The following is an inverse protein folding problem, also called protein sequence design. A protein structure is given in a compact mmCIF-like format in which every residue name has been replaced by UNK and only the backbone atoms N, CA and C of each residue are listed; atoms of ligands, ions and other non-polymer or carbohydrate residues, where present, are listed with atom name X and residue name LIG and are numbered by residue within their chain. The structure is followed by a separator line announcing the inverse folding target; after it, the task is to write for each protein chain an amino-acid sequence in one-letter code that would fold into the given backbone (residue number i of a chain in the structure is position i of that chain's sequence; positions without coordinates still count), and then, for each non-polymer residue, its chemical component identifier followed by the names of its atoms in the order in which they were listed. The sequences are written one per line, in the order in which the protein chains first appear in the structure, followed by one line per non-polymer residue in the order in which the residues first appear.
data_IF_456450668665
#
_entry.id   IF_456450668665
#
_cell.length_a   1.000
_cell.length_b   1.000
_cell.length_c   1.000
_cell.angle_alpha   90.00
_cell.angle_beta   90.00
_cell.angle_gamma   90.00
#
_symmetry.space_group_name_H-M   'P 1'
#
loop_
_entity.id
_entity.type
_entity.pdbx_description
1 polymer ?
#
# COMPACT_ATOMS: atom_id res chain seq x y z
N UNK A 1 -30.09 -8.93 -27.28
CA UNK A 1 -30.14 -9.48 -25.79
C UNK A 1 -29.05 -8.71 -24.96
N UNK A 2 -30.14 -7.93 -23.63
CA UNK A 2 -29.31 -7.67 -22.95
C UNK A 2 -29.60 -7.92 -21.48
N UNK A 3 -28.85 -7.64 -20.55
CA UNK A 3 -28.65 -8.58 -19.36
C UNK A 3 -28.47 -7.66 -18.35
N UNK A 4 -28.84 -7.33 -17.39
CA UNK A 4 -28.40 -6.59 -15.94
C UNK A 4 -28.49 -7.43 -14.33
N UNK A 5 -27.84 -6.92 -13.65
CA UNK A 5 -27.52 -8.06 -12.05
C UNK A 5 -27.89 -7.02 -11.06
N UNK A 6 -28.70 -6.76 -10.06
CA UNK A 6 -29.05 -5.79 -9.25
C UNK A 6 -28.83 -6.66 -8.04
N UNK A 7 -28.92 -6.39 -7.06
CA UNK A 7 -28.95 -6.55 -5.78
C UNK A 7 -30.56 -7.18 -5.45
N UNK A 8 -30.72 -8.04 -4.75
CA UNK A 8 -31.81 -8.45 -4.35
C UNK A 8 -32.11 -8.14 -3.06
N UNK A 9 -31.38 -6.99 -2.35
CA UNK A 9 -31.82 -6.87 -0.76
C UNK A 9 -31.50 -5.77 -0.42
N UNK A 10 -32.05 -4.83 -0.18
CA UNK A 10 -31.48 -3.62 0.87
C UNK A 10 -30.02 -3.38 1.32
N UNK A 11 -29.43 -2.60 1.27
CA UNK A 11 -27.94 -1.82 1.59
C UNK A 11 -28.13 -0.57 2.46
N UNK A 12 -27.77 -0.88 3.71
CA UNK A 12 -27.75 0.48 4.40
C UNK A 12 -26.14 1.01 4.56
N UNK A 13 -26.23 2.23 4.45
CA UNK A 13 -24.79 3.39 4.88
C UNK A 13 -24.57 3.44 5.84
N UNK A 14 -23.42 3.88 6.41
CA UNK A 14 -23.37 3.64 7.87
C UNK A 14 -23.88 5.56 8.25
N UNK A 15 -25.00 5.89 7.72
CA UNK A 15 -25.74 6.80 8.71
C UNK A 15 -26.86 6.20 8.67
N UNK A 16 -27.04 4.85 8.43
CA UNK A 16 -28.24 3.98 8.41
C UNK A 16 -29.43 4.00 7.47
N UNK A 17 -29.07 5.04 6.09
CA UNK A 17 -30.10 5.18 5.09
C UNK A 17 -29.87 3.95 4.26
N UNK A 18 -31.51 3.70 3.61
CA UNK A 18 -31.43 2.64 3.00
C UNK A 18 -30.45 2.98 1.63
N UNK A 19 -29.38 2.93 0.46
CA UNK A 19 -28.61 2.93 -0.53
C UNK A 19 -29.58 1.91 -1.75
N UNK A 20 -30.16 2.81 -2.98
CA UNK A 20 -30.33 1.71 -4.00
C UNK A 20 -28.66 1.60 -4.50
N UNK A 21 -28.64 0.58 -4.93
CA UNK A 21 -26.55 0.30 -5.91
C UNK A 21 -27.01 0.55 -7.03
N UNK A 22 -28.74 0.38 -7.60
CA UNK A 22 -28.70 0.13 -9.01
C UNK A 22 -27.77 -1.35 -9.57
N UNK A 23 -27.75 -1.15 -11.15
CA UNK A 23 -27.17 -2.55 -11.72
C UNK A 23 -25.63 -2.81 -10.78
N UNK A 24 -25.15 -3.58 -10.67
CA UNK A 24 -23.71 -4.12 -9.97
C UNK A 24 -23.17 -4.48 -11.61
N UNK A 25 -23.62 -5.69 -12.19
CA UNK A 25 -23.56 -5.65 -13.29
C UNK A 25 -24.20 -5.71 -14.97
N UNK A 26 -23.42 -6.23 -15.75
CA UNK A 26 -24.85 -6.00 -17.49
C UNK A 26 -23.63 -6.30 -18.42
N UNK A 27 -24.46 -6.70 -18.99
CA UNK A 27 -23.84 -7.26 -20.65
C UNK A 27 -25.16 -7.69 -22.02
N UNK A 28 -24.60 -8.31 -22.40
CA UNK A 28 -25.29 -8.85 -23.39
C UNK A 28 -24.41 -9.11 -25.00
N UNK A 29 -24.88 -9.32 -26.34
CA UNK A 29 -24.78 -9.36 -27.09
C UNK A 29 -24.84 -8.44 -27.96
N UNK A 30 -23.27 -8.62 -28.44
CA UNK A 30 -22.91 -7.15 -29.18
C UNK A 30 -22.49 -7.04 -30.50
N UNK A 31 -22.76 -7.71 -31.50
CA UNK A 31 -22.81 -8.63 -32.91
C UNK A 31 -22.16 -7.13 -34.11
N UNK A 32 -22.50 -6.00 -33.26
CA UNK A 32 -22.15 -4.55 -34.42
C UNK A 32 -20.92 -3.96 -33.82
N UNK A 33 -20.21 -4.43 -32.26
CA UNK A 33 -19.18 -4.21 -31.47
C UNK A 33 -17.92 -4.24 -32.63
N UNK A 34 -17.73 -5.70 -33.04
CA UNK A 34 -16.52 -6.29 -33.21
C UNK A 34 -16.23 -6.09 -34.91
N UNK A 35 -17.33 -5.62 -35.50
CA UNK A 35 -17.60 -5.33 -36.70
C UNK A 35 -17.40 -4.43 -37.85
N UNK A 36 -17.58 -2.95 -36.37
CA UNK A 36 -16.90 -1.83 -36.59
C UNK A 36 -15.39 -1.65 -36.85
N UNK A 37 -14.86 -2.36 -36.38
CA UNK A 37 -13.34 -2.88 -36.37
C UNK A 37 -12.50 -3.75 -37.17
N UNK A 38 -13.18 -4.81 -37.87
CA UNK A 38 -12.75 -5.86 -38.13
C UNK A 38 -13.65 -5.59 -40.09
N UNK A 39 -14.97 -4.88 -39.76
CA UNK A 39 -15.30 -5.15 -41.48
C UNK A 39 -16.63 -6.08 -41.63
N UNK A 40 -16.16 -7.16 -40.51
CA UNK A 40 -16.80 -8.52 -41.09
C UNK A 40 -18.04 -8.41 -39.78
N UNK A 41 -19.22 -9.08 -40.19
CA UNK A 41 -20.13 -9.82 -39.03
C UNK A 41 -19.12 -10.74 -38.51
N UNK A 42 -19.47 -10.72 -36.96
CA UNK A 42 -18.25 -10.92 -36.26
C UNK A 42 -19.65 -11.48 -34.85
N UNK A 43 -20.33 -12.18 -34.49
CA UNK A 43 -20.90 -12.25 -33.18
C UNK A 43 -19.95 -12.31 -31.53
N UNK A 44 -20.44 -11.12 -31.00
CA UNK A 44 -19.82 -11.19 -30.01
C UNK A 44 -21.17 -11.03 -28.75
N UNK A 45 -20.21 -11.23 -27.20
CA UNK A 45 -20.79 -11.47 -26.47
C UNK A 45 -20.03 -10.79 -25.03
N UNK A 46 -20.63 -9.96 -24.27
CA UNK A 46 -19.67 -9.48 -22.95
C UNK A 46 -20.36 -9.43 -22.03
N UNK A 47 -19.64 -9.50 -20.89
CA UNK A 47 -20.37 -8.95 -19.45
C UNK A 47 -19.12 -7.61 -18.84
N UNK A 48 -20.22 -6.83 -17.98
CA UNK A 48 -18.94 -6.24 -17.12
C UNK A 48 -19.91 -5.91 -15.62
N UNK A 49 -18.85 -5.85 -14.95
CA UNK A 49 -18.96 -5.99 -13.44
C UNK A 49 -18.06 -4.44 -13.16
N UNK A 50 -19.22 -3.96 -11.93
CA UNK A 50 -19.22 -2.80 -11.58
C UNK A 50 -18.56 -2.78 -9.96
N UNK A 51 -17.47 -3.25 -9.99
CA UNK A 51 -16.29 -3.64 -9.21
C UNK A 51 -16.66 -2.84 -7.62
N UNK A 52 -16.17 -1.52 -8.25
CA UNK A 52 -16.61 -0.38 -6.88
C UNK A 52 -17.58 -0.64 -6.23
N UNK A 53 -19.44 -0.48 -7.04
CA UNK A 53 -20.64 -0.47 -6.56
C UNK A 53 -20.12 -1.67 -5.66
N UNK A 54 -20.05 -3.09 -6.26
CA UNK A 54 -20.40 -4.67 -5.31
C UNK A 54 -19.49 -4.82 -4.11
N UNK A 55 -18.17 -3.38 -4.30
CA UNK A 55 -17.24 -3.55 -2.93
C UNK A 55 -17.87 -2.94 -2.01
N UNK A 56 -18.58 -1.56 -2.58
CA UNK A 56 -19.25 -0.84 -1.36
C UNK A 56 -20.05 -1.88 -0.77
N UNK A 57 -21.21 -1.86 -2.01
CA UNK A 57 -22.24 -2.79 -1.12
C UNK A 57 -22.15 -4.15 -0.23
N UNK A 58 -20.94 -4.72 -0.54
CA UNK A 58 -20.29 -5.45 0.54
C UNK A 58 -19.99 -5.23 1.69
N UNK A 59 -19.05 -3.94 1.68
CA UNK A 59 -18.81 -3.10 2.68
C UNK A 59 -20.18 -2.80 3.67
N UNK A 60 -20.71 -1.82 3.21
CA UNK A 60 -22.41 -1.98 4.13
C UNK A 60 -22.69 -2.84 4.57
N UNK A 61 -22.52 -3.86 3.63
CA UNK A 61 -23.42 -5.08 4.49
C UNK A 61 -22.40 -6.16 5.72
N UNK A 62 -21.00 -5.48 5.92
CA UNK A 62 -20.59 -5.79 7.00
C UNK A 62 -19.52 -7.48 6.32
N UNK A 63 -19.66 -7.61 4.82
CA UNK A 63 -19.09 -8.98 4.12
C UNK A 63 -17.99 -8.80 3.70
N UNK A 64 -17.53 -7.35 3.64
CA UNK A 64 -15.54 -7.69 3.61
C UNK A 64 -15.30 -7.39 4.61
N UNK A 65 -14.14 -8.35 5.35
CA UNK A 65 -13.18 -8.48 6.37
C UNK A 65 -12.23 -6.81 6.46
N UNK A 66 -12.51 -5.65 7.41
CA UNK A 66 -12.53 -4.69 7.34
C UNK A 66 -10.96 -4.49 7.66
N UNK A 67 -10.17 -5.57 7.74
CA UNK A 67 -8.67 -5.89 7.70
C UNK A 67 -8.07 -4.24 7.04
N UNK A 68 -7.68 -3.39 7.58
CA UNK A 68 -7.31 -2.83 7.20
C UNK A 68 -5.84 -3.43 6.34
N UNK A 69 -5.56 -3.19 4.98
CA UNK A 69 -4.39 -4.19 4.03
C UNK A 69 -3.14 -2.63 4.77
N UNK A 70 -2.46 -3.57 5.55
CA UNK A 70 -1.08 -2.95 5.89
C UNK A 70 -0.72 -1.91 5.24
N UNK A 71 -0.06 -0.84 5.65
CA UNK A 71 0.47 0.01 4.71
C UNK A 71 1.85 -0.71 3.81
N UNK A 72 2.59 -0.22 3.07
CA UNK A 72 3.73 -0.11 2.86
C UNK A 72 4.78 -0.14 3.64
N UNK A 73 5.53 -0.70 3.51
CA UNK A 73 7.10 -0.65 4.20
C UNK A 73 7.76 0.63 2.55
N UNK A 74 8.21 1.74 3.11
CA UNK A 74 8.94 3.04 2.29
C UNK A 74 10.09 2.42 1.97
N UNK A 75 10.69 2.28 1.19
CA UNK A 75 12.29 2.31 0.57
C UNK A 75 12.32 4.03 -0.04
N UNK A 76 13.08 4.27 1.13
CA UNK A 76 13.50 6.27 0.80
C UNK A 76 14.85 5.95 -0.17
N UNK A 77 14.99 7.17 -1.37
CA UNK A 77 15.73 7.25 -1.99
C UNK A 77 16.66 8.06 -1.61
N UNK A 78 17.91 7.98 -1.40
CA UNK A 78 18.98 9.11 -0.78
C UNK A 78 19.40 9.82 -2.40
N UNK A 79 20.07 8.76 -3.05
CA UNK A 79 20.63 9.55 -4.17
C UNK A 79 19.76 8.92 -5.70
N UNK A 80 18.87 9.57 -6.60
CA UNK A 80 18.13 9.36 -6.96
C UNK A 80 18.25 9.36 -8.78
N UNK A 81 20.13 10.23 -8.81
CA UNK A 81 21.13 10.34 -9.62
C UNK A 81 21.68 9.29 -10.09
N UNK A 82 22.40 8.21 -8.86
CA UNK A 82 22.92 7.36 -9.20
C UNK A 82 22.20 6.38 -9.25
N UNK A 83 22.53 5.82 -10.69
CA UNK A 83 21.67 4.54 -11.29
C UNK A 83 21.85 3.56 -10.48
N UNK A 84 23.09 2.72 -9.61
CA UNK A 84 23.54 1.93 -9.12
C UNK A 84 22.75 1.66 -7.43
N UNK A 85 22.34 2.94 -7.20
CA UNK A 85 21.73 3.37 -6.00
C UNK A 85 20.26 2.59 -6.48
N UNK A 86 19.79 3.89 -7.03
CA UNK A 86 18.28 3.84 -7.82
C UNK A 86 18.35 2.10 -7.84
N UNK A 87 18.88 1.04 -8.51
CA UNK A 87 19.09 0.24 -8.71
C UNK A 87 18.88 -0.93 -7.19
N UNK A 88 19.53 -0.70 -6.21
CA UNK A 88 19.73 -0.99 -5.13
C UNK A 88 18.21 -0.88 -4.12
N UNK A 89 17.80 0.08 -4.28
CA UNK A 89 16.74 0.82 -3.78
C UNK A 89 15.60 -0.38 -4.26
N UNK A 90 15.39 -0.18 -5.61
CA UNK A 90 14.76 -1.00 -6.05
C UNK A 90 14.61 -2.82 -5.96
N UNK A 91 15.74 -2.98 -6.06
CA UNK A 91 16.27 -4.54 -5.01
C UNK A 91 15.85 -4.45 -3.70
N UNK A 92 16.23 -3.71 -2.80
CA UNK A 92 15.42 -3.92 -1.26
C UNK A 92 13.99 -4.02 -1.33
N UNK A 93 12.89 -2.81 -2.00
CA UNK A 93 11.85 -2.91 -2.14
C UNK A 93 11.26 -4.40 -2.81
N UNK A 94 12.30 -5.08 -3.74
CA UNK A 94 11.55 -6.38 -4.30
C UNK A 94 12.28 -7.42 -3.31
N UNK A 95 13.14 -7.37 -2.18
CA UNK A 95 13.19 -8.97 -1.43
C UNK A 95 12.19 -8.33 -0.29
N UNK A 96 11.66 -7.55 -0.02
CA UNK A 96 10.69 -7.52 0.95
C UNK A 96 9.36 -7.76 0.16
N UNK A 97 8.94 -7.84 -1.03
CA UNK A 97 7.53 -8.44 -1.60
C UNK A 97 8.32 -9.72 -1.78
N UNK A 98 9.03 -10.62 -2.20
CA UNK A 98 9.48 -11.31 -2.40
C UNK A 98 9.15 -12.42 -1.16
N UNK A 99 9.69 -11.82 0.24
CA UNK A 99 9.52 -11.60 1.33
C UNK A 99 7.77 -12.35 1.69
N UNK A 100 6.83 -11.57 0.62
CA UNK A 100 5.50 -11.57 1.55
C UNK A 100 5.10 -9.97 2.16
N UNK A 101 6.29 -9.41 2.24
CA UNK A 101 6.13 -7.95 2.95
C UNK A 101 5.51 -6.52 1.73
N UNK A 102 4.16 -6.44 1.98
CA UNK A 102 3.75 -4.77 1.14
C UNK A 102 5.42 -3.98 0.84
N UNK A 103 5.77 -3.48 -0.29
CA UNK A 103 6.77 -2.24 -0.07
C UNK A 103 6.97 -1.89 -1.08
N UNK A 104 7.16 -0.43 -1.14
CA UNK A 104 7.29 0.20 -2.17
C UNK A 104 8.84 1.54 -2.28
N UNK A 105 8.98 1.49 -3.10
CA UNK A 105 10.30 2.50 -3.60
C UNK A 105 9.37 4.22 -3.90
N UNK A 106 10.15 5.18 -2.56
CA UNK A 106 9.25 6.38 -2.88
C UNK A 106 9.41 7.27 -4.58
N UNK A 107 8.58 7.69 -4.58
CA UNK A 107 8.67 7.88 -6.74
C UNK A 107 8.81 9.52 -6.48
N UNK A 108 8.58 10.27 -4.99
CA UNK A 108 8.63 11.80 -5.64
C UNK A 108 10.07 12.13 -5.71
N UNK A 109 10.11 13.61 -4.95
CA UNK A 109 11.43 14.52 -5.49
C UNK A 109 12.62 13.68 -4.57
N UNK A 110 13.46 13.12 -5.13
CA UNK A 110 14.57 12.14 -3.81
C UNK A 110 15.59 13.36 -3.04
N UNK A 111 15.37 14.64 -3.58
CA UNK A 111 15.98 15.64 -3.09
C UNK A 111 15.90 16.14 -1.86
N UNK A 112 14.82 15.85 -1.22
CA UNK A 112 13.79 15.95 0.35
C UNK A 112 13.98 14.73 0.76
N UNK A 113 14.60 14.41 1.74
CA UNK A 113 14.53 13.69 2.44
C UNK A 113 13.06 13.46 3.50
N UNK A 114 13.15 14.92 3.95
CA UNK A 114 11.52 15.14 5.22
C UNK A 114 10.34 15.10 4.42
N UNK A 115 10.60 15.32 3.02
CA UNK A 115 9.22 15.10 2.17
C UNK A 115 9.16 13.28 2.29
N UNK A 116 9.78 12.67 1.86
CA UNK A 116 10.36 10.83 2.26
C UNK A 116 9.45 10.30 2.88
N UNK A 117 9.85 11.25 4.35
CA UNK A 117 9.63 10.55 5.85
C UNK A 117 7.94 10.96 5.65
N UNK A 118 7.38 12.36 5.90
CA UNK A 118 6.63 12.95 5.49
C UNK A 118 5.31 12.12 4.68
N UNK A 119 5.78 11.32 3.08
CA UNK A 119 4.67 10.42 2.74
C UNK A 119 4.88 9.26 3.75
N UNK A 120 5.75 8.85 4.02
CA UNK A 120 5.70 7.54 4.89
C UNK A 120 4.59 7.56 5.84
N UNK A 121 4.89 8.41 6.63
CA UNK A 121 3.92 8.72 7.35
C UNK A 121 2.69 9.18 7.24
N UNK A 122 2.10 9.99 6.00
CA UNK A 122 0.85 10.02 5.55
C UNK A 122 0.04 9.21 5.30
N UNK A 123 1.00 7.99 4.82
CA UNK A 123 0.23 6.39 4.37
C UNK A 123 0.31 5.40 5.32
N UNK A 124 0.42 6.10 6.38
CA UNK A 124 0.53 5.09 7.46
C UNK A 124 1.90 4.18 7.15
N UNK A 125 2.35 4.63 6.55
CA UNK A 125 3.57 3.33 6.32
C UNK A 125 4.07 2.68 7.93
N UNK A 126 4.20 1.44 8.06
CA UNK A 126 5.08 0.99 9.44
C UNK A 126 6.39 0.86 9.94
N UNK A 127 7.15 0.81 8.54
CA UNK A 127 8.49 0.79 8.36
C UNK A 127 9.36 1.66 7.04
N UNK A 128 10.39 2.71 7.53
CA UNK A 128 11.15 3.31 6.35
C UNK A 128 12.56 2.48 6.49
N UNK A 129 12.85 2.29 5.20
CA UNK A 129 14.50 2.05 4.96
C UNK A 129 15.27 2.71 4.50
N UNK A 130 15.94 3.24 5.01
CA UNK A 130 16.76 4.18 4.87
C UNK A 130 18.05 3.96 4.65
N UNK A 131 19.09 4.15 3.37
CA UNK A 131 20.33 3.63 2.48
C UNK A 131 20.87 4.95 2.00
N UNK A 132 21.86 5.72 2.71
CA UNK A 132 22.64 6.35 2.27
C UNK A 132 24.54 6.33 1.15
N UNK A 133 24.81 6.73 1.32
CA UNK A 133 26.32 6.55 0.49
C UNK A 133 27.05 5.70 1.47
N UNK A 134 26.86 6.38 2.41
CA UNK A 134 28.13 5.55 3.49
C UNK A 134 27.80 4.13 3.65
N UNK A 135 26.06 3.53 4.15
CA UNK A 135 25.50 2.91 4.74
C UNK A 135 25.77 1.67 3.76
N UNK A 136 25.39 2.04 2.42
CA UNK A 136 25.76 1.68 0.82
C UNK A 136 27.03 0.74 1.12
N UNK A 137 28.36 1.88 1.21
CA UNK A 137 29.67 1.11 1.12
C UNK A 137 29.62 0.08 2.13
N UNK A 138 28.83 0.28 3.67
CA UNK A 138 29.12 -0.83 4.76
C UNK A 138 28.49 -1.49 4.18
N UNK A 139 27.39 -2.09 3.16
CA UNK A 139 26.32 -3.20 3.26
C UNK A 139 25.19 -3.36 4.04
N UNK A 140 25.29 -1.61 4.64
CA UNK A 140 24.10 -1.84 6.01
C UNK A 140 23.32 -1.15 5.28
N UNK A 141 22.03 -1.02 6.32
CA UNK A 141 20.93 -0.30 6.09
C UNK A 141 20.27 0.07 6.96
N UNK A 142 19.28 1.50 7.30
CA UNK A 142 18.87 1.80 8.27
C UNK A 142 17.31 1.51 8.71
N UNK A 143 16.62 0.89 9.52
CA UNK A 143 15.20 0.10 9.50
C UNK A 143 14.88 1.30 10.68
N UNK A 144 13.70 1.96 9.95
CA UNK A 144 13.28 3.24 11.06
C UNK A 144 11.61 2.39 11.11
N UNK A 145 11.41 1.95 12.08
CA UNK A 145 9.96 1.72 12.92
C UNK A 145 9.35 3.20 13.23
N UNK A 146 8.26 3.23 12.22
CA UNK A 146 7.13 4.34 12.48
C UNK A 146 6.34 4.76 13.22
N UNK A 147 5.66 3.78 13.55
CA UNK A 147 4.39 3.53 14.38
C UNK A 147 4.91 3.71 15.91
N UNK A 148 6.64 3.06 16.49
CA UNK A 148 6.84 2.86 17.68
C UNK A 148 7.24 4.36 17.64
N UNK A 149 7.89 5.10 16.82
CA UNK A 149 8.11 6.26 16.53
C UNK A 149 6.91 7.39 16.96
N UNK A 150 5.54 6.88 16.25
CA UNK A 150 4.77 7.81 16.42
C UNK A 150 4.59 7.86 17.73
N UNK A 151 4.37 6.76 18.63
CA UNK A 151 4.21 6.16 19.80
C UNK A 151 4.73 6.89 21.21
N UNK A 152 6.04 7.06 20.89
CA UNK A 152 6.93 7.71 21.29
C UNK A 152 6.41 8.84 21.65
N UNK A 153 6.47 9.56 20.27
CA UNK A 153 6.20 11.12 19.85
C UNK A 153 5.19 11.90 21.00
N UNK A 154 3.93 10.80 20.80
CA UNK A 154 2.69 11.14 21.66
C UNK A 154 3.09 11.10 22.95
N UNK A 155 3.74 10.26 23.77
CA UNK A 155 3.97 10.57 25.11
C UNK A 155 5.35 11.66 25.36
N UNK A 156 6.03 12.63 24.29
CA UNK A 156 7.14 13.23 24.55
C UNK A 156 6.93 14.54 25.30
N UNK A 157 7.40 15.10 25.80
CA UNK A 157 6.85 16.48 26.78
C UNK A 157 8.47 17.55 26.50
N UNK A 158 9.46 16.71 26.30
CA UNK A 158 10.83 17.44 26.55
C UNK A 158 11.81 17.15 25.02
N UNK A 159 12.93 18.20 24.77
CA UNK A 159 13.88 17.95 23.36
C UNK A 159 14.82 16.95 23.98
N UNK A 160 15.03 15.88 25.52
CA UNK A 160 15.70 15.32 25.20
C UNK A 160 15.26 13.82 24.71
N UNK A 161 13.76 13.43 25.25
CA UNK A 161 13.18 12.70 24.74
C UNK A 161 12.99 12.54 22.89
N UNK A 162 12.98 13.86 22.97
CA UNK A 162 13.39 13.62 21.24
C UNK A 162 14.60 12.85 20.77
N UNK A 163 15.57 13.41 21.09
CA UNK A 163 16.80 12.38 20.91
C UNK A 163 16.56 10.78 21.06
N UNK A 164 15.80 10.25 21.91
CA UNK A 164 15.22 9.19 22.57
C UNK A 164 14.82 8.45 21.16
N UNK A 165 13.84 9.09 20.10
CA UNK A 165 13.59 9.07 19.21
C UNK A 165 13.84 8.29 18.16
N UNK A 166 15.10 8.64 17.89
CA UNK A 166 16.62 7.92 17.02
C UNK A 166 16.44 6.19 17.99
N UNK A 167 15.24 5.75 19.10
CA UNK A 167 15.65 4.78 19.54
C UNK A 167 14.67 3.42 18.45
N UNK A 168 13.68 4.20 17.61
CA UNK A 168 13.12 3.30 16.63
C UNK A 168 13.64 2.88 15.37
N UNK A 169 15.17 3.23 15.47
CA UNK A 169 15.66 3.09 14.08
C UNK A 169 16.91 2.10 14.32
N UNK A 170 17.42 0.81 13.65
CA UNK A 170 17.99 -0.05 13.64
C UNK A 170 19.17 0.34 12.38
N UNK A 171 20.31 -0.20 12.77
CA UNK A 171 21.33 -0.14 11.51
C UNK A 171 21.45 -1.53 11.31
N UNK A 172 21.26 -2.22 10.04
CA UNK A 172 21.39 -3.81 10.26
C UNK A 172 22.32 -4.03 8.66
N UNK A 173 23.06 -5.28 8.61
CA UNK A 173 23.35 -5.70 6.90
C UNK A 173 21.82 -5.57 6.25
N UNK A 174 22.27 -5.52 4.70
CA UNK A 174 21.32 -5.54 4.32
C UNK A 174 20.85 -7.03 4.12
N UNK A 175 21.10 -8.06 4.26
CA UNK A 175 20.75 -9.31 4.20
C UNK A 175 19.94 -9.65 5.70
N UNK A 176 19.84 -9.04 6.83
CA UNK A 176 19.20 -9.21 7.73
C UNK A 176 17.74 -8.10 7.99
N UNK A 177 17.65 -7.15 6.52
CA UNK A 177 17.02 -6.56 6.35
C UNK A 177 15.24 -6.87 6.38
N UNK A 178 15.16 -7.78 5.95
CA UNK A 178 13.76 -8.72 5.93
C UNK A 178 13.30 -8.87 7.33
N UNK A 179 14.79 -9.68 7.49
CA UNK A 179 14.03 -10.54 9.27
C UNK A 179 13.87 -9.22 9.86
N UNK A 180 14.65 -8.17 10.10
CA UNK A 180 13.99 -7.13 10.73
C UNK A 180 13.11 -6.45 10.70
N UNK A 181 12.55 -6.26 9.51
CA UNK A 181 11.09 -5.72 9.01
C UNK A 181 10.23 -6.59 9.45
N UNK A 182 10.25 -7.96 9.51
CA UNK A 182 9.14 -9.04 9.79
C UNK A 182 9.12 -8.66 11.11
N UNK A 183 10.36 -9.09 11.97
CA UNK A 183 9.85 -8.58 13.59
C UNK A 183 9.35 -7.52 13.71
N UNK A 184 9.67 -6.22 13.35
CA UNK A 184 8.43 -5.35 13.63
C UNK A 184 7.67 -5.31 13.12
N UNK A 185 6.72 -5.78 12.04
CA UNK A 185 5.14 -5.89 11.34
C UNK A 185 4.71 -7.03 13.02
N UNK A 186 5.21 -8.11 13.49
CA UNK A 186 4.86 -8.97 13.97
C UNK A 186 4.73 -8.81 15.28
N UNK A 187 5.48 -7.45 15.75
CA UNK A 187 5.51 -7.04 17.20
C UNK A 187 3.85 -6.24 17.22
N UNK A 188 3.81 -5.46 16.09
CA UNK A 188 2.57 -4.51 15.67
C UNK A 188 1.41 -4.93 15.74
N UNK A 189 1.32 -6.15 15.35
CA UNK A 189 -0.12 -7.24 14.96
C UNK A 189 -0.13 -7.40 16.28
N UNK A 190 0.93 -8.06 17.23
CA UNK A 190 0.58 -8.33 18.59
C UNK A 190 0.00 -6.85 19.18
N UNK A 191 0.18 -6.10 18.96
CA UNK A 191 0.25 -5.18 19.84
C UNK A 191 -1.12 -4.22 19.58
N UNK A 192 -2.16 -4.46 18.90
CA UNK A 192 -3.59 -4.21 18.23
C UNK A 192 -4.67 -4.93 18.14
N UNK A 193 -4.10 -6.65 18.65
CA UNK A 193 -5.18 -7.93 19.33
C UNK A 193 -5.42 -7.71 20.42
#
# INVERSE_FOLDING_TARGET
TVFEVELTFDVTNEKGETVQFGSVAGGGRYDGLVSRFTGQPMPATGASIGVSRLMTALRNLGKLDDHSVQAPVVVTVMDGKDADAVAGYMGMAKQLRDAGIRAEMYQGNPNKFAKQLAYADKIDAPVAIIQGSDERERGMVLVKDLAEGKRLAENITSNEEWRAARVAQQEVPVADMVATVRAILDSEAQATS
#
